data_IF_632743190726
#
_entry.id   IF_632743190726
#
_cell.length_a   1.000
_cell.length_b   1.000
_cell.length_c   1.000
_cell.angle_alpha   90.00
_cell.angle_beta   90.00
_cell.angle_gamma   90.00
#
_symmetry.space_group_name_H-M   'P 1'
#
loop_
_entity.id
_entity.type
_entity.pdbx_description
1 polymer ?
#
# COMPACT_ATOMS: atom_id res chain seq x y z
N UNK A 1 11.98 11.37 14.16
CA UNK A 1 11.89 10.22 15.47
C UNK A 1 10.68 9.69 15.82
N UNK A 2 9.60 8.58 16.01
CA UNK A 2 8.67 8.74 16.80
C UNK A 2 9.54 7.46 18.01
N UNK A 3 9.05 8.58 18.90
CA UNK A 3 9.80 8.18 20.23
C UNK A 3 8.60 7.08 21.31
N UNK A 4 9.32 5.95 21.70
CA UNK A 4 8.47 4.88 22.28
C UNK A 4 7.32 5.98 23.19
N UNK A 5 6.50 5.65 23.64
CA UNK A 5 5.27 6.28 24.34
C UNK A 5 5.98 6.19 25.58
N UNK A 6 5.45 7.69 26.42
CA UNK A 6 6.17 7.88 27.63
C UNK A 6 5.60 6.79 29.01
N UNK A 7 6.26 6.74 30.03
CA UNK A 7 5.67 5.63 30.96
C UNK A 7 3.87 6.39 31.51
N UNK A 8 4.36 7.18 31.80
CA UNK A 8 2.82 8.24 31.96
C UNK A 8 1.62 8.53 31.03
N UNK A 9 1.70 8.01 29.82
CA UNK A 9 0.33 8.02 29.07
C UNK A 9 -0.44 6.56 29.50
N UNK A 10 -1.31 7.06 29.78
CA UNK A 10 -2.82 5.70 29.91
C UNK A 10 -3.04 5.82 28.51
N UNK A 11 -2.87 4.51 27.57
CA UNK A 11 -3.29 4.68 26.33
C UNK A 11 -4.65 3.18 26.50
N UNK A 12 -5.59 3.45 26.09
CA UNK A 12 -6.16 2.49 25.69
C UNK A 12 -7.18 2.08 24.20
N UNK A 13 -7.23 1.10 23.59
CA UNK A 13 -7.23 0.86 22.06
C UNK A 13 -8.95 0.79 22.36
N UNK A 14 -10.04 2.07 21.62
CA UNK A 14 -11.25 2.04 22.10
C UNK A 14 -11.85 1.58 19.92
N UNK A 15 -13.04 0.59 20.34
CA UNK A 15 -13.72 0.36 18.77
C UNK A 15 -14.13 2.36 18.49
N UNK A 16 -13.60 2.37 17.24
CA UNK A 16 -13.91 3.91 16.47
C UNK A 16 -15.12 3.17 15.49
N UNK A 17 -16.23 4.67 15.46
CA UNK A 17 -17.42 4.04 14.73
C UNK A 17 -18.52 4.71 15.15
N UNK A 18 -19.50 4.68 14.89
CA UNK A 18 -21.18 5.17 15.55
C UNK A 18 -21.91 4.02 15.93
N UNK A 19 -22.27 2.90 15.87
CA UNK A 19 -22.26 1.73 16.07
C UNK A 19 -22.62 1.31 17.90
N UNK A 20 -22.92 0.27 18.20
CA UNK A 20 -23.34 0.08 19.66
C UNK A 20 -22.07 -0.04 19.99
N UNK A 21 -21.48 -0.48 19.70
CA UNK A 21 -19.67 -1.03 20.50
C UNK A 21 -18.71 0.62 20.17
N UNK A 22 -19.19 1.66 19.74
CA UNK A 22 -18.35 2.77 19.56
C UNK A 22 -17.96 3.20 21.24
N UNK A 23 -16.83 3.46 21.13
CA UNK A 23 -15.92 3.54 22.65
C UNK A 23 -15.51 3.02 23.50
N UNK A 24 -16.19 1.52 23.22
CA UNK A 24 -15.41 0.01 23.80
C UNK A 24 -14.36 -0.19 23.61
N UNK A 25 -13.71 -0.35 25.11
CA UNK A 25 -12.01 -0.44 25.36
C UNK A 25 -12.23 -2.12 24.44
N UNK A 26 -11.33 -2.21 23.45
CA UNK A 26 -11.09 -3.20 22.64
C UNK A 26 -9.74 -3.87 23.63
N UNK A 27 -8.90 -3.20 24.04
CA UNK A 27 -7.73 -3.45 24.76
C UNK A 27 -6.63 -2.35 25.53
N UNK A 28 -6.03 -2.77 26.70
CA UNK A 28 -4.90 -2.16 27.56
C UNK A 28 -3.73 -2.30 27.22
N UNK A 29 -2.85 -1.77 26.28
CA UNK A 29 -1.75 -1.73 25.79
C UNK A 29 -0.57 -1.27 27.33
N UNK A 30 0.30 -2.34 27.10
CA UNK A 30 1.04 -2.47 28.26
C UNK A 30 1.73 -1.08 28.72
N UNK A 31 1.97 -1.11 29.89
CA UNK A 31 2.73 0.63 30.03
C UNK A 31 4.18 0.09 30.48
N UNK A 32 4.82 1.30 30.13
CA UNK A 32 6.17 1.34 30.36
C UNK A 32 7.39 1.01 29.21
N UNK A 33 7.81 1.87 29.53
CA UNK A 33 9.03 1.88 28.06
C UNK A 33 10.01 0.79 27.68
N UNK A 34 10.07 0.08 29.74
CA UNK A 34 10.71 -1.09 29.33
C UNK A 34 10.50 -2.29 28.95
N UNK A 35 8.93 -2.20 29.41
CA UNK A 35 8.31 -3.59 28.99
C UNK A 35 7.78 -3.26 27.25
N UNK A 36 7.66 -2.28 26.84
CA UNK A 36 7.36 -2.09 25.63
C UNK A 36 8.68 -2.34 25.02
N UNK A 37 9.54 -2.17 24.87
CA UNK A 37 10.91 -2.53 24.62
C UNK A 37 11.08 -4.13 24.55
N UNK A 38 11.04 -4.70 25.76
CA UNK A 38 11.06 -6.48 25.46
C UNK A 38 10.22 -6.76 24.87
N UNK A 39 9.08 -6.29 25.17
CA UNK A 39 7.67 -7.05 24.03
C UNK A 39 8.34 -7.23 22.57
N UNK A 40 8.89 -5.79 22.19
CA UNK A 40 9.41 -5.14 20.94
C UNK A 40 10.62 -6.55 20.52
N UNK A 41 11.66 -6.07 21.28
CA UNK A 41 12.60 -7.17 20.95
C UNK A 41 11.87 -8.51 21.02
N UNK A 42 11.20 -8.89 21.70
CA UNK A 42 10.59 -10.55 21.62
C UNK A 42 9.73 -10.56 20.25
N UNK A 43 9.11 -9.97 19.97
CA UNK A 43 8.49 -9.86 18.40
C UNK A 43 9.36 -9.75 17.62
N UNK A 44 10.61 -9.28 17.47
CA UNK A 44 12.03 -8.75 16.30
C UNK A 44 12.21 -10.47 16.40
N UNK A 45 12.62 -11.14 18.09
CA UNK A 45 13.07 -11.95 17.90
C UNK A 45 12.11 -13.21 16.88
N UNK A 46 10.73 -13.47 17.30
CA UNK A 46 9.64 -14.40 16.79
C UNK A 46 9.57 -14.60 15.59
N UNK A 47 9.95 -13.08 14.86
CA UNK A 47 10.25 -12.85 13.19
C UNK A 47 10.79 -13.21 12.46
N UNK A 48 12.43 -13.28 12.98
CA UNK A 48 13.68 -13.94 12.72
C UNK A 48 14.43 -15.00 12.90
N UNK A 49 13.27 -15.79 13.98
CA UNK A 49 13.64 -16.94 14.38
C UNK A 49 13.16 -18.09 13.62
N UNK A 50 12.77 -18.51 12.56
CA UNK A 50 12.58 -20.03 11.72
C UNK A 50 12.83 -20.86 12.35
N UNK A 51 13.85 -21.09 12.90
CA UNK A 51 14.58 -22.41 13.67
C UNK A 51 13.11 -22.82 14.53
N UNK A 52 13.05 -22.09 15.77
CA UNK A 52 12.20 -22.25 17.09
C UNK A 52 11.15 -22.07 16.45
N UNK A 53 10.67 -21.39 15.71
CA UNK A 53 8.92 -20.59 14.83
C UNK A 53 8.69 -21.09 14.21
N UNK A 54 8.57 -22.74 13.55
CA UNK A 54 8.80 -23.04 12.26
C UNK A 54 7.13 -23.08 12.34
N UNK A 55 6.91 -22.06 11.21
CA UNK A 55 5.29 -21.75 10.38
C UNK A 55 4.93 -20.74 9.17
N UNK A 56 4.48 -21.22 8.56
CA UNK A 56 3.88 -20.52 7.11
C UNK A 56 4.18 -18.71 7.31
N UNK A 57 4.52 -18.22 6.90
CA UNK A 57 5.52 -16.79 6.60
C UNK A 57 3.86 -15.85 6.97
N UNK A 58 2.77 -16.04 6.67
CA UNK A 58 1.11 -15.57 6.33
C UNK A 58 0.95 -15.41 7.89
N UNK A 59 0.68 -16.59 8.38
CA UNK A 59 0.79 -17.08 10.08
C UNK A 59 1.42 -16.05 10.66
N UNK A 60 2.68 -16.26 10.65
CA UNK A 60 3.84 -15.63 11.46
C UNK A 60 3.52 -13.74 11.28
N UNK A 61 3.34 -13.73 9.85
CA UNK A 61 2.56 -12.11 9.52
C UNK A 61 1.70 -11.86 10.57
N UNK A 62 0.41 -12.32 10.27
CA UNK A 62 -0.50 -11.91 11.05
C UNK A 62 -0.15 -11.97 12.79
N UNK A 63 0.03 -12.66 13.16
CA UNK A 63 0.58 -13.26 14.35
C UNK A 63 1.27 -12.00 15.60
N UNK A 64 2.39 -11.82 14.42
CA UNK A 64 3.05 -10.26 14.52
C UNK A 64 2.32 -9.11 14.59
N UNK A 65 1.54 -9.11 13.31
CA UNK A 65 0.75 -7.57 13.37
C UNK A 65 -0.31 -7.69 14.52
N UNK A 66 -0.90 -8.31 14.83
CA UNK A 66 -1.50 -8.63 16.18
C UNK A 66 -1.01 -8.29 17.44
N UNK A 67 0.35 -8.84 17.52
CA UNK A 67 1.48 -8.60 18.33
C UNK A 67 1.69 -6.93 18.79
N UNK A 68 2.20 -6.84 17.37
CA UNK A 68 2.39 -4.86 17.54
C UNK A 68 1.29 -3.99 17.83
N UNK A 69 0.12 -4.13 17.37
CA UNK A 69 -1.02 -3.62 17.64
C UNK A 69 -1.06 -3.49 18.82
N UNK A 70 -0.75 -4.93 19.35
CA UNK A 70 -1.62 -4.59 20.74
C UNK A 70 -0.15 -4.46 21.65
N UNK A 71 0.76 -4.48 21.59
CA UNK A 71 2.43 -3.50 22.46
C UNK A 71 1.66 -1.81 21.91
N UNK A 72 1.18 -1.52 20.85
CA UNK A 72 0.82 -0.05 20.74
C UNK A 72 2.03 0.67 21.04
N UNK A 73 3.21 0.81 20.82
CA UNK A 73 4.52 1.19 20.82
C UNK A 73 4.28 3.08 20.71
N UNK A 74 3.77 3.61 19.75
CA UNK A 74 3.93 4.60 19.30
C UNK A 74 2.62 5.51 19.96
N UNK A 75 2.70 6.67 20.05
CA UNK A 75 1.45 8.16 20.48
C UNK A 75 0.45 7.51 19.34
N UNK A 76 0.74 7.57 18.33
CA UNK A 76 0.33 8.10 16.87
C UNK A 76 0.51 6.91 16.15
N UNK A 77 -0.07 6.38 14.80
CA UNK A 77 0.21 5.59 14.02
C UNK A 77 0.83 4.18 13.91
N UNK A 78 0.69 3.94 14.98
CA UNK A 78 0.87 2.28 14.93
C UNK A 78 -0.09 1.31 13.91
N UNK A 79 -1.44 1.61 13.53
CA UNK A 79 -1.87 0.59 12.63
C UNK A 79 -1.53 0.45 11.22
N UNK A 80 -0.96 2.39 10.99
CA UNK A 80 -0.15 2.68 9.29
C UNK A 80 1.06 1.76 9.95
N UNK A 81 2.05 1.76 11.01
CA UNK A 81 3.12 1.45 10.72
C UNK A 81 3.37 -0.14 10.68
N UNK A 82 2.48 -1.01 11.49
CA UNK A 82 1.85 -2.45 11.53
C UNK A 82 1.56 -2.66 9.87
N UNK A 83 0.85 -1.95 9.45
CA UNK A 83 0.68 -2.23 7.41
C UNK A 83 2.01 -2.61 6.69
N UNK A 84 2.60 -1.39 7.36
CA UNK A 84 4.04 -1.22 6.67
C UNK A 84 4.96 -2.06 7.04
N UNK A 85 4.89 -2.66 7.81
CA UNK A 85 5.59 -3.34 8.50
C UNK A 85 5.46 -4.60 8.09
N UNK A 86 4.06 -5.23 7.96
CA UNK A 86 3.80 -6.58 7.41
C UNK A 86 4.30 -6.97 6.02
N UNK A 87 4.06 -5.64 5.21
CA UNK A 87 4.31 -5.35 3.98
C UNK A 87 5.79 -6.04 3.48
N UNK A 88 6.67 -4.92 4.14
CA UNK A 88 8.16 -5.44 4.53
C UNK A 88 8.68 -6.75 4.88
N UNK A 89 8.42 -6.89 5.71
CA UNK A 89 8.33 -8.39 6.28
C UNK A 89 7.68 -9.95 5.41
N UNK A 90 6.64 -9.48 4.58
CA UNK A 90 6.46 -10.54 3.39
C UNK A 90 7.32 -10.40 2.24
N UNK A 91 8.11 -8.91 1.98
CA UNK A 91 9.10 -8.78 0.86
C UNK A 91 10.23 -9.36 1.30
N UNK A 92 10.58 -9.14 2.45
CA UNK A 92 12.01 -9.83 3.29
C UNK A 92 12.08 -11.65 3.76
N UNK A 93 10.71 -12.43 3.18
CA UNK A 93 10.73 -13.03 3.22
C UNK A 93 10.49 -13.78 1.77
N UNK A 94 10.62 -12.82 0.38
CA UNK A 94 10.22 -13.59 -0.46
C UNK A 94 9.36 -13.60 -1.22
N UNK A 95 8.02 -13.27 -0.34
CA UNK A 95 6.55 -13.66 -0.85
C UNK A 95 5.90 -12.15 -1.74
N UNK A 96 6.52 -11.39 -1.56
CA UNK A 96 6.62 -9.98 -2.63
C UNK A 96 7.71 -9.67 -3.01
N UNK A 97 8.04 -9.25 -4.89
CA UNK A 97 9.09 -8.60 -4.91
C UNK A 97 9.49 -7.27 -4.62
N UNK A 98 8.00 -6.74 -4.67
CA UNK A 98 8.01 -5.14 -4.64
C UNK A 98 6.88 -5.02 -3.38
N UNK A 99 6.58 -3.57 -3.14
CA UNK A 99 6.41 -3.47 -1.52
C UNK A 99 4.54 -3.14 -2.12
N UNK A 100 3.79 -3.75 -2.85
CA UNK A 100 2.53 -3.23 -3.11
C UNK A 100 1.28 -3.76 -2.90
N UNK A 101 1.47 -4.43 -1.73
CA UNK A 101 0.34 -4.98 -0.71
C UNK A 101 -0.35 -4.27 -0.01
N UNK A 102 -1.88 -3.19 -0.67
CA UNK A 102 -2.79 -2.03 0.27
C UNK A 102 -3.62 -3.13 1.46
N UNK A 103 -2.74 -3.91 2.29
CA UNK A 103 -4.26 -4.23 3.23
C UNK A 103 -4.88 -3.40 4.01
N UNK A 104 -4.32 -1.90 3.47
CA UNK A 104 -5.22 -0.64 4.42
C UNK A 104 -6.26 -0.57 4.33
N UNK A 105 -6.54 -0.67 2.54
CA UNK A 105 -8.24 -0.65 2.01
C UNK A 105 -8.98 -1.87 2.52
N UNK A 106 -8.99 -3.07 2.72
CA UNK A 106 -9.48 -4.05 3.00
C UNK A 106 -9.93 -3.70 4.58
N UNK A 107 -8.72 -3.53 5.22
CA UNK A 107 -8.84 -3.66 6.92
C UNK A 107 -9.70 -2.19 7.25
N UNK A 108 -9.80 -1.19 6.18
CA UNK A 108 -10.90 -0.06 6.47
C UNK A 108 -12.38 -0.33 6.32
N UNK A 109 -12.49 -1.29 4.99
CA UNK A 109 -13.53 -1.55 4.49
C UNK A 109 -14.18 -2.33 5.79
N UNK A 110 -13.52 -3.38 6.47
CA UNK A 110 -13.97 -4.40 7.50
C UNK A 110 -13.14 -4.17 8.87
N UNK A 111 -13.50 -2.62 9.19
CA UNK A 111 -12.97 -2.11 10.61
C UNK A 111 -13.46 -2.90 11.87
N UNK A 112 -14.92 -3.44 11.90
CA UNK A 112 -15.79 -3.99 13.02
C UNK A 112 -15.00 -5.29 13.06
N UNK A 113 -14.89 -5.99 12.10
CA UNK A 113 -14.25 -7.47 12.07
C UNK A 113 -12.88 -7.13 12.63
N UNK A 114 -11.91 -6.67 12.06
CA UNK A 114 -10.69 -6.05 12.39
C UNK A 114 -10.71 -5.81 14.21
N UNK A 115 -11.37 -5.16 14.54
CA UNK A 115 -11.13 -4.96 16.04
C UNK A 115 -11.81 -6.16 16.84
N UNK A 116 -13.22 -6.90 16.25
CA UNK A 116 -13.75 -7.99 16.70
C UNK A 116 -12.44 -8.91 16.96
N UNK A 117 -11.58 -8.86 15.73
CA UNK A 117 -10.45 -10.14 15.68
C UNK A 117 -9.37 -9.88 16.86
N UNK A 118 -9.08 -8.52 17.22
CA UNK A 118 -8.36 -7.94 18.10
C UNK A 118 -8.17 -8.32 19.40
N UNK A 119 -9.96 -7.77 19.48
CA UNK A 119 -10.43 -8.17 20.89
C UNK A 119 -10.90 -9.61 21.07
N UNK A 120 -11.54 -10.45 20.08
CA UNK A 120 -11.39 -11.45 20.21
C UNK A 120 -9.90 -12.98 20.64
N UNK A 121 -8.95 -12.33 20.09
CA UNK A 121 -7.65 -12.93 20.71
C UNK A 121 -7.11 -12.28 22.05
N UNK A 122 -6.87 -10.68 22.68
CA UNK A 122 -6.80 -10.62 23.87
C UNK A 122 -7.81 -10.94 24.76
N UNK A 123 -8.76 -11.18 24.59
CA UNK A 123 -9.76 -11.55 25.33
C UNK A 123 -10.16 -13.13 25.71
N UNK A 124 -10.43 -13.79 24.67
CA UNK A 124 -10.47 -14.94 24.69
C UNK A 124 -9.77 -16.13 23.78
N UNK A 125 -8.37 -15.55 23.32
CA UNK A 125 -7.68 -16.68 22.81
C UNK A 125 -8.31 -16.91 21.58
N UNK A 126 -8.94 -16.47 20.93
CA UNK A 126 -9.69 -16.74 19.39
C UNK A 126 -8.70 -16.25 18.23
N UNK A 127 -7.51 -16.81 18.47
CA UNK A 127 -6.82 -17.19 17.24
C UNK A 127 -6.84 -17.27 15.70
N UNK A 128 -8.15 -18.19 15.63
CA UNK A 128 -8.44 -18.76 14.15
C UNK A 128 -9.59 -17.83 13.63
N UNK A 129 -10.62 -16.72 14.26
CA UNK A 129 -11.14 -15.71 13.60
C UNK A 129 -10.13 -14.38 13.10
N UNK A 130 -8.99 -14.70 13.99
CA UNK A 130 -8.17 -13.66 13.66
C UNK A 130 -7.11 -13.78 12.36
N UNK A 131 -6.17 -14.91 12.09
CA UNK A 131 -5.97 -15.65 11.00
C UNK A 131 -6.22 -15.95 9.87
N UNK A 132 -8.09 -15.73 10.00
CA UNK A 132 -8.86 -16.24 8.94
C UNK A 132 -8.74 -14.52 8.20
N UNK A 133 -9.13 -14.20 9.05
CA UNK A 133 -9.19 -12.51 8.84
C UNK A 133 -8.11 -11.89 7.96
N UNK A 134 -7.29 -12.07 9.05
CA UNK A 134 -5.72 -11.93 7.93
C UNK A 134 -5.20 -12.36 6.98
N UNK A 135 -5.70 -13.24 6.62
CA UNK A 135 -5.58 -14.50 5.34
C UNK A 135 -6.39 -13.85 4.36
N UNK A 136 -7.52 -13.41 4.78
CA UNK A 136 -8.89 -12.65 3.77
C UNK A 136 -8.48 -11.93 3.28
N UNK A 137 -7.62 -10.87 4.18
CA UNK A 137 -7.45 -9.52 3.79
C UNK A 137 -6.12 -9.35 2.62
N UNK A 138 -5.24 -10.54 2.97
CA UNK A 138 -3.88 -11.04 1.77
C UNK A 138 -4.65 -11.19 0.53
N UNK A 139 -5.85 -12.83 0.24
CA UNK A 139 -6.10 -12.85 -0.77
C UNK A 139 -6.70 -12.05 -1.38
N UNK A 140 -8.04 -10.80 -1.03
CA UNK A 140 -8.34 -10.10 -1.19
C UNK A 140 -7.91 -8.77 -2.14
N UNK A 141 -6.98 -8.58 -1.43
CA UNK A 141 -6.03 -7.04 -1.55
C UNK A 141 -4.35 -8.06 -2.78
N UNK A 142 -4.09 -9.11 -2.72
CA UNK A 142 -3.27 -9.77 -3.97
C UNK A 142 -4.33 -9.59 -5.02
N UNK A 143 -5.52 -9.93 -4.76
CA UNK A 143 -6.53 -10.45 -6.06
C UNK A 143 -6.62 -9.26 -7.23
N UNK A 144 -6.81 -8.06 -6.16
CA UNK A 144 -7.37 -7.13 -6.60
C UNK A 144 -5.88 -6.00 -7.51
N UNK A 145 -5.05 -6.37 -6.48
CA UNK A 145 -3.44 -6.00 -7.22
C UNK A 145 -3.19 -6.61 -8.36
N UNK A 146 -2.86 -7.61 -8.86
CA UNK A 146 -2.86 -8.51 -9.66
C UNK A 146 -3.89 -8.15 -10.65
N UNK A 147 -5.10 -7.82 -10.08
CA UNK A 147 -6.34 -7.34 -11.82
C UNK A 147 -5.38 -6.05 -11.73
N UNK A 148 -5.38 -5.22 -11.40
CA UNK A 148 -4.79 -3.96 -11.81
C UNK A 148 -3.60 -3.98 -12.77
N UNK A 149 -2.57 -4.62 -12.28
CA UNK A 149 -1.56 -4.81 -12.82
C UNK A 149 -1.86 -5.35 -14.53
N UNK A 150 -2.84 -6.63 -14.62
CA UNK A 150 -2.83 -6.47 -15.98
C UNK A 150 -3.70 -5.96 -16.45
N UNK A 151 -4.21 -4.92 -16.12
CA UNK A 151 -5.42 -3.52 -16.90
C UNK A 151 -3.91 -2.67 -16.66
N UNK A 152 -3.37 -2.58 -16.11
CA UNK A 152 -2.28 -1.54 -16.55
C UNK A 152 -1.48 -1.93 -17.66
N UNK A 153 -1.26 -2.89 -17.83
CA UNK A 153 -0.24 -3.73 -18.82
C UNK A 153 -0.43 -3.91 -20.18
N UNK A 154 -1.73 -3.77 -19.74
CA UNK A 154 -3.05 -4.36 -21.41
C UNK A 154 -3.27 -2.53 -21.74
N UNK A 155 -3.37 -1.31 -20.96
CA UNK A 155 -3.49 -0.18 -21.50
C UNK A 155 -1.91 0.27 -22.29
N UNK A 156 -1.14 -0.17 -21.39
CA UNK A 156 0.20 -0.09 -22.48
C UNK A 156 0.35 -0.55 -23.30
N UNK A 157 0.22 -2.17 -23.40
CA UNK A 157 0.50 -2.22 -24.63
C UNK A 157 -0.38 -1.61 -25.72
N UNK A 158 -1.83 -1.71 -25.30
CA UNK A 158 -2.63 -0.70 -26.46
C UNK A 158 -2.09 0.22 -26.88
N UNK A 159 -1.53 1.12 -25.94
CA UNK A 159 -1.24 2.58 -26.14
C UNK A 159 -0.10 2.69 -26.85
N UNK A 160 0.50 1.60 -27.00
CA UNK A 160 1.56 1.13 -27.43
C UNK A 160 1.78 0.76 -29.24
N UNK A 161 0.74 -0.13 -29.26
CA UNK A 161 0.02 -0.49 -30.62
C UNK A 161 -0.02 0.37 -31.39
N UNK A 162 -1.31 1.46 -30.52
CA UNK A 162 -1.77 2.66 -31.11
C UNK A 162 -0.40 3.50 -31.50
N UNK A 163 0.74 4.19 -31.13
CA UNK A 163 1.48 4.77 -31.55
C UNK A 163 2.45 4.45 -32.49
N UNK A 164 2.84 3.01 -32.74
CA UNK A 164 3.53 2.10 -33.37
C UNK A 164 2.84 2.37 -35.19
N UNK A 165 1.19 2.23 -34.99
CA UNK A 165 0.04 2.29 -35.89
C UNK A 165 0.08 3.57 -36.76
N UNK A 166 0.60 4.77 -35.86
CA UNK A 166 0.77 6.61 -35.97
C UNK A 166 1.48 6.47 -37.28
N UNK A 167 0.63 6.79 -38.62
CA UNK A 167 2.10 7.36 -39.69
C UNK A 167 3.20 8.23 -39.62
N UNK A 168 2.90 8.98 -38.68
CA UNK A 168 3.52 10.25 -38.08
C UNK A 168 4.62 9.81 -36.63
N UNK A 169 5.96 9.11 -37.49
CA UNK A 169 6.82 8.01 -36.41
C UNK A 169 6.83 8.86 -35.38
N UNK A 170 6.69 8.12 -34.01
CA UNK A 170 7.32 8.48 -32.67
C UNK A 170 8.80 7.87 -32.68
N UNK A 171 10.28 8.77 -31.92
CA UNK A 171 10.92 7.97 -31.94
C UNK A 171 11.15 7.30 -30.46
N UNK A 172 11.49 5.95 -30.11
CA UNK A 172 11.26 5.45 -29.06
C UNK A 172 10.15 5.37 -28.39
N UNK A 173 8.79 4.74 -29.29
CA UNK A 173 7.68 4.73 -28.24
C UNK A 173 7.58 3.68 -27.15
N UNK A 174 8.17 2.86 -27.14
CA UNK A 174 8.39 2.19 -25.80
C UNK A 174 8.59 3.05 -24.99
N UNK A 175 9.63 4.02 -24.97
CA UNK A 175 10.31 5.00 -24.06
C UNK A 175 9.54 6.20 -23.95
N UNK A 176 8.36 6.04 -24.39
CA UNK A 176 7.53 7.11 -24.71
C UNK A 176 6.75 6.62 -23.59
N UNK A 177 5.78 5.34 -24.02
CA UNK A 177 4.98 4.80 -23.80
C UNK A 177 5.42 4.53 -21.80
N UNK A 178 6.28 4.06 -21.10
CA UNK A 178 7.20 3.98 -20.23
C UNK A 178 7.65 5.00 -19.57
N UNK A 179 7.62 5.96 -19.72
CA UNK A 179 6.91 7.48 -19.30
C UNK A 179 5.85 7.88 -18.71
N UNK A 180 4.74 7.53 -19.94
CA UNK A 180 3.08 8.10 -19.51
C UNK A 180 3.33 7.05 -17.96
N UNK A 181 3.39 5.68 -18.31
CA UNK A 181 2.82 4.74 -17.17
C UNK A 181 3.91 4.55 -15.90
N UNK A 182 4.88 5.99 -15.65
CA UNK A 182 5.46 6.01 -14.52
C UNK A 182 5.00 6.32 -13.56
N UNK A 183 3.94 7.37 -13.90
CA UNK A 183 3.09 8.02 -12.80
C UNK A 183 1.54 8.56 -13.43
N UNK A 184 0.56 8.60 -13.06
CA UNK A 184 -0.91 9.51 -13.54
C UNK A 184 -0.56 10.38 -14.46
N UNK A 185 0.40 11.50 -14.27
CA UNK A 185 0.65 13.13 -14.93
C UNK A 185 1.84 13.04 -15.34
N UNK A 186 2.08 13.38 -16.44
CA UNK A 186 3.73 13.66 -17.34
C UNK A 186 3.60 14.85 -17.45
N UNK A 187 5.03 15.91 -17.61
CA UNK A 187 4.86 17.23 -17.77
C UNK A 187 6.12 16.66 -18.83
N UNK A 188 6.21 17.95 -20.11
CA UNK A 188 7.16 17.68 -20.72
C UNK A 188 8.60 17.69 -20.31
N UNK A 189 8.76 18.21 -18.99
CA UNK A 189 10.22 17.95 -18.41
C UNK A 189 10.47 16.39 -18.20
N UNK A 190 9.45 15.73 -17.55
CA UNK A 190 9.47 14.65 -17.43
C UNK A 190 10.31 13.58 -18.89
N UNK A 191 9.94 13.94 -19.90
CA UNK A 191 10.53 13.09 -21.52
C UNK A 191 11.65 14.29 -21.62
N UNK A 192 11.96 14.78 -21.50
CA UNK A 192 13.32 15.94 -21.51
C UNK A 192 14.51 15.48 -20.64
N UNK A 193 13.94 15.03 -19.02
CA UNK A 193 15.00 14.10 -18.58
C UNK A 193 15.42 12.84 -18.78
N UNK A 194 14.42 12.10 -19.38
CA UNK A 194 15.28 10.95 -20.10
C UNK A 194 16.74 11.23 -20.57
N UNK A 195 16.43 12.23 -21.65
CA UNK A 195 17.69 12.37 -22.71
C UNK A 195 17.38 11.99 -24.03
N UNK A 196 15.92 11.53 -24.16
CA UNK A 196 15.93 10.68 -25.18
C UNK A 196 15.21 12.02 -26.09
N UNK A 197 13.86 12.75 -25.66
CA UNK A 197 13.38 14.00 -26.59
C UNK A 197 13.88 14.98 -26.26
N UNK A 198 13.67 16.09 -27.23
CA UNK A 198 14.00 17.35 -27.04
C UNK A 198 12.64 17.65 -26.26
N UNK A 199 12.76 19.29 -25.96
CA UNK A 199 11.56 19.62 -25.43
C UNK A 199 10.49 20.08 -26.40
N UNK A 200 10.86 20.56 -27.55
CA UNK A 200 9.91 20.80 -28.71
C UNK A 200 9.34 19.49 -29.25
N UNK A 201 9.73 18.40 -29.07
CA UNK A 201 9.20 17.15 -29.89
C UNK A 201 8.54 16.49 -28.33
N UNK A 202 9.12 16.43 -27.17
CA UNK A 202 8.17 15.81 -25.98
C UNK A 202 6.98 16.88 -26.03
N UNK A 203 6.91 17.95 -26.18
CA UNK A 203 5.46 18.65 -26.26
C UNK A 203 4.97 18.56 -27.11
N UNK A 204 5.33 18.18 -28.50
CA UNK A 204 4.74 17.87 -29.75
C UNK A 204 3.77 16.69 -29.77
N UNK A 205 4.57 15.43 -29.00
CA UNK A 205 4.29 14.08 -29.00
C UNK A 205 2.77 14.46 -27.45
N UNK A 206 3.10 14.75 -25.99
CA UNK A 206 2.22 15.21 -25.18
C UNK A 206 1.21 15.60 -26.05
N UNK A 207 1.27 16.78 -26.77
CA UNK A 207 0.25 17.61 -27.31
C UNK A 207 -1.16 16.54 -28.27
N UNK A 208 -0.07 15.86 -29.04
CA UNK A 208 -1.23 14.76 -30.09
C UNK A 208 -1.88 13.49 -29.39
N UNK A 209 -0.93 13.33 -28.36
CA UNK A 209 -2.22 12.00 -27.66
C UNK A 209 -2.77 13.25 -26.57
N UNK A 210 -2.77 14.17 -26.41
CA UNK A 210 -4.05 15.06 -25.83
C UNK A 210 -5.24 15.11 -27.12
N UNK A 211 -5.18 15.42 -28.16
CA UNK A 211 -5.86 15.67 -29.18
C UNK A 211 -6.42 14.45 -29.66
N UNK A 212 -6.15 13.56 -29.16
CA UNK A 212 -6.89 11.98 -29.39
C UNK A 212 -6.93 11.32 -28.26
N UNK A 213 -7.39 12.21 -27.15
CA UNK A 213 -8.05 12.07 -25.67
C UNK A 213 -7.33 10.35 -24.98
N UNK A 214 -5.97 10.27 -25.16
CA UNK A 214 -5.57 9.11 -24.41
C UNK A 214 -4.89 10.16 -23.56
N UNK A 215 -4.49 11.28 -23.36
CA UNK A 215 -4.16 12.16 -22.23
C UNK A 215 -5.12 13.09 -22.21
N UNK A 216 -5.60 14.13 -21.12
CA UNK A 216 -6.14 14.81 -20.63
C UNK A 216 -4.92 15.92 -19.98
N UNK A 217 -4.73 17.09 -21.08
CA UNK A 217 -4.18 18.27 -20.73
C UNK A 217 -4.87 19.32 -19.75
N UNK A 218 -4.06 19.39 -18.72
CA UNK A 218 -4.64 20.55 -17.86
C UNK A 218 -3.54 21.18 -17.37
N UNK A 219 -4.10 22.81 -17.31
CA UNK A 219 -3.57 24.26 -16.81
C UNK A 219 -3.57 23.79 -15.18
N UNK A 220 -2.94 23.75 -14.47
CA UNK A 220 -2.66 24.24 -12.82
C UNK A 220 -1.61 24.92 -12.56
N UNK A 221 -1.47 26.28 -11.97
CA UNK A 221 -0.82 27.30 -11.72
C UNK A 221 0.20 27.82 -13.06
N UNK A 222 -0.27 27.82 -14.04
CA UNK A 222 0.41 28.41 -15.18
C UNK A 222 1.17 27.18 -16.10
N UNK A 223 1.38 26.10 -15.29
CA UNK A 223 2.19 25.03 -15.65
C UNK A 223 0.98 23.66 -16.01
N UNK A 224 1.74 23.26 -17.34
CA UNK A 224 0.76 22.19 -17.93
C UNK A 224 1.03 20.56 -17.65
N UNK A 225 0.27 20.24 -17.31
CA UNK A 225 0.37 18.74 -16.94
C UNK A 225 -0.51 17.94 -18.13
N UNK A 226 -0.27 16.22 -18.19
CA UNK A 226 -0.84 15.70 -18.73
C UNK A 226 -1.20 13.90 -18.28
N UNK A 227 -2.31 14.28 -17.76
CA UNK A 227 -2.94 13.15 -17.13
C UNK A 227 -3.27 11.77 -18.01
N UNK A 228 -2.90 10.89 -17.85
CA UNK A 228 -2.91 9.36 -18.51
C UNK A 228 -4.23 8.82 -18.28
N UNK A 229 -5.33 9.08 -19.02
CA UNK A 229 -6.57 8.82 -18.08
C UNK A 229 -7.28 7.45 -17.71
N UNK A 230 -6.70 6.62 -18.94
CA UNK A 230 -6.59 5.44 -18.60
C UNK A 230 -5.70 5.02 -17.18
N UNK A 231 -4.69 4.86 -16.99
CA UNK A 231 -3.83 4.92 -15.42
C UNK A 231 -4.48 5.26 -14.10
N UNK A 232 -4.86 6.45 -14.69
CA UNK A 232 -5.97 7.22 -13.94
C UNK A 232 -7.01 5.95 -12.84
N UNK A 233 -7.70 5.74 -14.36
CA UNK A 233 -9.32 4.87 -14.21
C UNK A 233 -8.81 4.08 -13.04
N UNK A 234 -7.49 3.34 -13.63
CA UNK A 234 -7.54 2.13 -13.10
C UNK A 234 -6.71 2.56 -11.33
N UNK A 235 -6.17 3.37 -11.57
CA UNK A 235 -5.40 3.54 -9.70
C UNK A 235 -6.89 4.24 -9.16
N UNK A 236 -7.75 4.70 -9.47
CA UNK A 236 -8.95 5.29 -8.79
C UNK A 236 -9.69 4.75 -8.13
N UNK A 237 -10.00 3.74 -9.09
CA UNK A 237 -11.11 1.99 -8.51
C UNK A 237 -10.44 1.18 -7.32
#
# INVERSE_FOLDING_TARGET
KEEIRPDFLNTTIKQSGTGRTAGQVIYTPPKGQAVIKEKLDNLVTFLNDDENFRMDYLFKMAIAHYQFEAIHPFRDGNGRTGRVFNINYLTKKGLLDVTILFLSRFILDHKEDYYSGLSGVSQRGNWKNWLVFMLRAIEYTSTITFQKINEIVSAKDSILEFIKKDTRKVRSPEDLVNALFTQPFTKVKHLVDSGIYSENTARDYLNRLSDIHVLEKKEIEGRHYYLNLELYRILSE
#
